data_IF_789351446332
#
_entry.id   IF_789351446332
#
_cell.length_a   1.000
_cell.length_b   1.000
_cell.length_c   1.000
_cell.angle_alpha   90.00
_cell.angle_beta   90.00
_cell.angle_gamma   90.00
#
_symmetry.space_group_name_H-M   'P 1'
#
loop_
_entity.id
_entity.type
_entity.pdbx_description
1 polymer ?
#
# COMPACT_ATOMS: atom_id res chain seq x y z
N UNK A 1 -4.87 -12.39 -11.24
CA UNK A 1 -4.57 -13.76 -9.93
C UNK A 1 -5.01 -13.99 -8.90
N UNK A 2 -6.10 -14.48 -8.94
CA UNK A 2 -6.74 -14.64 -7.46
C UNK A 2 -6.00 -15.62 -6.61
N UNK A 3 -5.72 -14.66 -5.04
CA UNK A 3 -4.71 -15.55 -4.28
C UNK A 3 -5.96 -14.89 -2.79
N UNK A 4 -6.51 -16.44 -2.39
CA UNK A 4 -7.00 -16.42 -1.63
C UNK A 4 -6.27 -16.87 -0.14
N UNK A 5 -5.98 -15.99 0.53
CA UNK A 5 -4.74 -16.63 1.80
C UNK A 5 -5.83 -16.52 2.98
N UNK A 6 -5.74 -17.54 3.66
CA UNK A 6 -6.32 -17.81 5.21
C UNK A 6 -5.36 -17.14 6.08
N UNK A 7 -6.04 -16.53 6.66
CA UNK A 7 -5.45 -15.27 7.93
C UNK A 7 -5.42 -15.49 8.85
N UNK A 8 -6.09 -16.42 9.58
CA UNK A 8 -6.04 -16.57 11.19
C UNK A 8 -5.68 -18.01 11.22
N UNK A 9 -5.55 -18.87 10.55
CA UNK A 9 -4.52 -20.53 10.37
C UNK A 9 -5.39 -21.12 11.81
N UNK A 10 -6.49 -21.19 11.72
CA UNK A 10 -7.14 -22.01 12.99
C UNK A 10 -8.44 -22.67 12.52
N UNK A 11 -9.03 -22.48 11.00
CA UNK A 11 -10.03 -22.93 10.31
C UNK A 11 -11.23 -22.91 10.39
N UNK A 12 -11.22 -21.76 11.93
CA UNK A 12 -12.85 -20.93 12.24
C UNK A 12 -13.44 -19.71 11.42
N UNK A 13 -14.45 -19.38 11.64
CA UNK A 13 -14.23 -18.48 11.23
C UNK A 13 -14.58 -16.93 11.47
N UNK A 14 -13.49 -16.92 12.16
CA UNK A 14 -12.83 -15.32 12.75
C UNK A 14 -12.54 -14.01 11.64
N UNK A 15 -11.87 -14.59 10.58
CA UNK A 15 -11.83 -13.45 9.79
C UNK A 15 -12.12 -14.52 8.42
N UNK A 16 -12.95 -13.00 7.48
CA UNK A 16 -13.35 -13.75 6.15
C UNK A 16 -12.36 -12.87 5.06
N UNK A 17 -11.09 -13.41 4.60
CA UNK A 17 -10.85 -12.55 3.71
C UNK A 17 -11.53 -12.71 2.30
N UNK A 18 -11.50 -11.45 1.60
CA UNK A 18 -11.73 -11.50 -0.07
C UNK A 18 -10.56 -12.14 -0.80
N UNK A 19 -10.41 -12.60 -2.13
CA UNK A 19 -9.61 -12.63 -2.79
C UNK A 19 -8.89 -11.26 -2.85
N UNK A 20 -7.34 -11.20 -2.86
CA UNK A 20 -6.71 -10.54 -3.59
C UNK A 20 -7.12 -10.28 -4.67
N UNK A 21 -6.98 -8.90 -5.27
CA UNK A 21 -7.01 -9.23 -6.81
C UNK A 21 -6.17 -8.05 -6.89
N UNK A 22 -5.74 -8.05 -8.17
CA UNK A 22 -3.83 -6.92 -8.61
C UNK A 22 -4.32 -7.43 -10.36
N UNK A 23 -4.10 -6.21 -10.84
CA UNK A 23 -4.24 -5.73 -12.40
C UNK A 23 -3.06 -5.53 -12.69
N UNK A 24 -1.68 -5.91 -13.58
CA UNK A 24 -0.72 -5.57 -13.84
C UNK A 24 -0.56 -5.27 -15.16
N UNK A 25 -0.72 -3.81 -15.61
CA UNK A 25 -0.03 -3.78 -17.07
C UNK A 25 0.86 -3.41 -16.95
N UNK A 26 2.29 -3.82 -17.77
CA UNK A 26 3.33 -3.00 -18.79
C UNK A 26 3.68 -2.94 -19.74
N UNK A 27 4.13 -1.85 -20.48
CA UNK A 27 4.89 -1.85 -21.63
C UNK A 27 6.02 -1.40 -21.33
N UNK A 28 7.42 -1.82 -22.06
CA UNK A 28 8.80 -1.82 -22.06
C UNK A 28 9.61 -1.21 -23.54
N UNK A 29 9.95 -0.48 -23.71
CA UNK A 29 10.53 -0.21 -25.49
C UNK A 29 11.74 0.20 -25.11
N UNK A 30 12.97 -0.40 -25.88
CA UNK A 30 14.45 -0.30 -25.74
C UNK A 30 14.88 -0.29 -27.52
N UNK A 31 15.40 0.78 -27.55
CA UNK A 31 16.20 1.42 -28.35
C UNK A 31 17.75 1.31 -28.70
N UNK A 32 18.36 0.76 -29.20
CA UNK A 32 19.66 0.86 -29.05
C UNK A 32 20.46 0.88 -30.77
N UNK A 33 21.23 1.60 -30.72
CA UNK A 33 22.17 2.02 -31.60
C UNK A 33 23.85 2.34 -31.66
N UNK A 34 24.32 1.18 -32.45
CA UNK A 34 25.96 1.16 -31.83
C UNK A 34 27.14 1.05 -33.42
N UNK A 35 28.08 1.36 -33.21
CA UNK A 35 29.03 1.29 -34.07
C UNK A 35 29.95 -0.11 -33.87
N UNK A 36 29.75 -0.91 -35.26
CA UNK A 36 30.17 -2.38 -35.31
C UNK A 36 31.20 -2.22 -36.52
N UNK A 37 32.45 -1.62 -36.40
CA UNK A 37 33.47 -1.25 -37.24
C UNK A 37 34.58 -1.21 -36.51
N UNK A 38 35.99 -1.78 -37.23
CA UNK A 38 37.36 -2.07 -36.67
C UNK A 38 37.84 -0.15 -36.44
N UNK A 39 36.87 0.64 -35.85
CA UNK A 39 37.99 1.96 -36.07
C UNK A 39 38.20 1.89 -34.52
N UNK A 40 38.70 2.41 -34.44
CA UNK A 40 39.57 3.06 -33.02
C UNK A 40 38.48 3.92 -31.94
N UNK A 41 37.47 4.32 -32.62
CA UNK A 41 36.09 4.86 -31.95
C UNK A 41 34.74 3.41 -31.85
N UNK A 42 34.81 3.36 -30.96
CA UNK A 42 33.38 2.61 -30.86
C UNK A 42 32.15 3.18 -29.76
N UNK A 43 31.14 3.37 -30.31
CA UNK A 43 29.83 4.03 -29.76
C UNK A 43 28.91 3.56 -29.58
N UNK A 44 28.22 3.40 -28.51
CA UNK A 44 26.60 2.99 -28.10
C UNK A 44 25.21 4.16 -27.88
N UNK A 45 24.73 4.31 -28.63
CA UNK A 45 23.57 5.51 -28.29
C UNK A 45 22.23 4.53 -27.82
N UNK A 46 21.30 4.84 -26.63
CA UNK A 46 20.08 3.86 -26.79
C UNK A 46 19.19 4.81 -25.50
N UNK A 47 17.66 4.51 -26.21
CA UNK A 47 16.64 5.07 -25.13
C UNK A 47 15.79 4.54 -24.93
N UNK A 48 15.35 3.45 -23.39
CA UNK A 48 14.78 3.42 -22.77
C UNK A 48 13.39 4.11 -22.55
N UNK A 49 12.13 3.24 -22.59
CA UNK A 49 10.76 3.94 -22.04
C UNK A 49 9.81 2.55 -21.01
N UNK A 50 9.71 2.94 -20.19
CA UNK A 50 8.90 2.18 -19.11
C UNK A 50 7.64 2.44 -18.78
N UNK A 51 6.34 1.74 -19.02
CA UNK A 51 4.94 2.66 -18.34
C UNK A 51 4.37 1.29 -17.78
N UNK A 52 4.41 1.43 -16.07
CA UNK A 52 3.07 0.70 -15.32
C UNK A 52 2.20 0.98 -14.81
N UNK A 53 0.98 0.38 -14.81
CA UNK A 53 -0.24 0.20 -14.29
C UNK A 53 -0.50 -0.91 -13.84
N UNK A 54 -1.09 -0.34 -11.89
CA UNK A 54 -1.46 -1.95 -10.92
C UNK A 54 -2.32 -0.94 -10.60
N UNK A 55 -3.36 -1.91 -10.51
CA UNK A 55 -4.91 -2.13 -9.55
C UNK A 55 -4.54 -3.18 -8.39
N UNK A 56 -4.63 -2.55 -7.11
CA UNK A 56 -5.02 -3.62 -6.67
C UNK A 56 -5.95 -3.56 -5.44
N UNK A 57 -6.79 -4.47 -5.27
CA UNK A 57 -7.66 -4.70 -4.11
C UNK A 57 -7.86 -5.73 -2.84
N UNK A 58 -7.99 -5.71 -1.86
CA UNK A 58 -8.27 -6.49 -0.87
C UNK A 58 -9.57 -6.09 0.08
N UNK A 59 -10.01 -7.23 0.61
CA UNK A 59 -11.08 -7.10 1.98
C UNK A 59 -10.76 -7.74 3.04
N UNK A 60 -10.85 -7.72 4.26
CA UNK A 60 -10.80 -8.15 5.33
C UNK A 60 -12.10 -7.71 5.73
N UNK A 61 -13.46 -8.96 6.44
CA UNK A 61 -14.35 -9.21 7.18
C UNK A 61 -14.33 -9.98 8.29
N UNK A 62 -14.92 -9.26 9.40
CA UNK A 62 -14.69 -9.84 10.82
C UNK A 62 -15.77 -11.20 10.41
N UNK A 63 -15.27 -12.48 10.48
CA UNK A 63 -16.09 -13.81 10.58
C UNK A 63 -17.29 -13.79 12.18
N UNK A 64 -18.12 -14.78 12.08
CA UNK A 64 -19.00 -14.68 13.10
C UNK A 64 -18.83 -15.18 14.45
N UNK A 65 -17.29 -16.11 14.43
CA UNK A 65 -16.65 -16.15 15.56
C UNK A 65 -15.57 -14.91 16.35
N UNK A 66 -15.59 -14.13 15.27
CA UNK A 66 -14.31 -12.60 15.98
C UNK A 66 -14.71 -12.13 16.74
N UNK A 67 -16.16 -11.44 16.86
CA UNK A 67 -16.26 -11.29 18.62
C UNK A 67 -16.00 -11.85 19.55
N UNK A 68 -16.73 -13.53 19.60
CA UNK A 68 -16.15 -13.90 20.64
C UNK A 68 -14.61 -14.16 21.05
N UNK A 69 -13.94 -14.37 19.71
CA UNK A 69 -12.58 -14.32 19.99
C UNK A 69 -11.84 -13.46 21.27
N UNK A 70 -12.19 -12.18 20.44
CA UNK A 70 -11.25 -10.97 21.17
C UNK A 70 -12.07 -10.81 22.36
N UNK A 71 -13.12 -11.18 22.33
CA UNK A 71 -14.14 -11.04 23.69
C UNK A 71 -13.35 -12.41 24.84
N UNK A 72 -12.89 -13.23 24.34
CA UNK A 72 -12.03 -14.18 25.57
C UNK A 72 -10.98 -13.50 26.11
N UNK A 73 -10.09 -12.98 25.25
CA UNK A 73 -9.08 -11.77 25.81
C UNK A 73 -9.73 -10.75 27.15
N UNK A 74 -10.80 -10.53 27.35
CA UNK A 74 -11.73 -9.31 28.02
C UNK A 74 -12.13 -9.98 28.86
N UNK A 75 -12.60 -9.15 30.04
CA UNK A 75 -13.31 -9.48 30.74
C UNK A 75 -14.52 -9.65 30.44
N UNK A 76 -15.87 -10.68 31.04
CA UNK A 76 -16.87 -11.11 30.60
C UNK A 76 -17.98 -9.79 30.70
N UNK A 77 -18.57 -9.40 29.22
CA UNK A 77 -19.62 -7.99 29.53
C UNK A 77 -18.97 -6.54 28.79
N UNK A 78 -17.79 -6.98 28.39
CA UNK A 78 -16.62 -5.63 28.31
C UNK A 78 -17.66 -5.23 26.73
N UNK A 79 -17.98 -5.68 25.57
CA UNK A 79 -18.53 -5.13 25.09
C UNK A 79 -19.99 -4.73 24.92
N UNK A 80 -20.42 -5.71 26.06
CA UNK A 80 -21.84 -4.78 25.94
C UNK A 80 -22.12 -4.39 26.96
N UNK A 81 -20.86 -4.09 27.92
CA UNK A 81 -20.71 -2.10 28.61
C UNK A 81 -20.54 -1.34 27.90
N UNK A 82 -19.21 -1.67 26.74
CA UNK A 82 -18.63 -0.48 25.75
C UNK A 82 -20.07 -0.30 25.02
N UNK A 83 -21.16 -0.91 24.49
CA UNK A 83 -22.25 -1.15 23.68
C UNK A 83 -22.92 0.02 24.50
N UNK A 84 -23.58 -0.14 25.92
CA UNK A 84 -24.05 0.43 26.60
C UNK A 84 -23.85 1.98 26.83
N UNK A 85 -22.51 1.93 27.01
CA UNK A 85 -21.96 2.99 27.77
C UNK A 85 -21.92 3.98 26.34
N UNK A 86 -22.09 3.70 25.47
CA UNK A 86 -21.82 4.44 24.05
C UNK A 86 -23.73 4.74 23.79
N UNK A 87 -24.86 3.84 24.54
CA UNK A 87 -26.20 4.02 24.08
C UNK A 87 -26.05 3.21 22.08
N UNK A 88 -25.59 2.15 22.02
CA UNK A 88 -25.40 1.31 21.22
C UNK A 88 -26.50 0.37 21.10
N UNK A 89 -26.65 -0.37 20.43
CA UNK A 89 -27.80 -1.70 20.63
C UNK A 89 -26.41 -2.74 20.75
N UNK A 90 -26.90 -3.63 21.44
CA UNK A 90 -25.73 -5.17 21.39
C UNK A 90 -25.50 -5.54 20.32
N UNK A 91 -24.51 -5.76 20.07
CA UNK A 91 -23.25 -6.77 18.62
C UNK A 91 -23.50 -5.57 18.09
N UNK A 92 -23.02 -4.09 18.10
CA UNK A 92 -22.64 -3.17 17.57
C UNK A 92 -20.96 -3.30 17.45
N UNK A 93 -20.59 -3.42 18.21
CA UNK A 93 -18.58 -3.79 18.25
C UNK A 93 -18.77 -5.15 17.53
N UNK A 94 -17.69 -4.91 16.66
CA UNK A 94 -17.39 -6.17 15.67
C UNK A 94 -18.25 -6.88 15.44
N UNK A 95 -19.43 -6.50 14.16
CA UNK A 95 -20.36 -7.08 14.11
C UNK A 95 -19.89 -8.01 13.05
N UNK A 96 -20.42 -9.66 12.82
CA UNK A 96 -20.38 -10.58 11.67
C UNK A 96 -20.37 -9.54 9.95
N UNK A 97 -19.45 -9.55 9.10
CA UNK A 97 -19.78 -9.01 7.85
C UNK A 97 -19.40 -7.50 7.72
N UNK A 98 -18.90 -6.71 8.75
CA UNK A 98 -18.30 -5.26 8.80
C UNK A 98 -16.35 -5.94 9.12
N UNK A 99 -15.82 -4.97 7.96
CA UNK A 99 -14.78 -5.62 8.28
C UNK A 99 -14.08 -4.06 7.14
N UNK A 100 -12.45 -3.87 6.89
CA UNK A 100 -11.97 -3.22 6.11
C UNK A 100 -11.60 -3.85 4.33
N UNK A 101 -11.93 -2.56 3.56
CA UNK A 101 -11.60 -3.21 1.88
C UNK A 101 -11.11 -1.84 1.94
N UNK A 102 -9.62 -2.22 0.99
CA UNK A 102 -8.58 -1.40 0.74
C UNK A 102 -8.35 -1.47 -0.77
N UNK A 103 -8.31 -0.22 -1.71
CA UNK A 103 -7.57 -0.13 -3.00
C UNK A 103 -6.60 0.55 -3.27
N UNK A 104 -5.82 0.35 -4.25
CA UNK A 104 -4.71 1.54 -4.40
C UNK A 104 -4.89 1.39 -5.99
N UNK A 105 -4.21 1.87 -6.56
CA UNK A 105 -3.73 2.43 -7.96
C UNK A 105 -1.83 2.69 -7.92
N UNK A 106 -1.17 2.48 -8.77
CA UNK A 106 -0.37 2.78 -8.96
C UNK A 106 0.22 2.82 -10.77
N UNK A 107 0.60 3.92 -11.09
CA UNK A 107 1.15 4.59 -12.42
C UNK A 107 2.97 5.03 -12.32
N UNK A 108 3.41 4.20 -13.28
CA UNK A 108 4.80 4.71 -13.09
C UNK A 108 5.17 4.94 -14.48
N UNK A 109 6.08 5.92 -14.98
CA UNK A 109 6.80 6.47 -16.15
C UNK A 109 7.92 6.22 -16.25
N UNK A 110 8.52 5.93 -16.73
CA UNK A 110 9.99 6.15 -16.84
C UNK A 110 10.70 6.04 -18.40
N UNK A 111 11.37 6.73 -18.08
CA UNK A 111 11.89 7.21 -19.84
C UNK A 111 13.21 7.57 -19.44
N UNK A 112 14.31 6.85 -20.30
CA UNK A 112 15.93 7.28 -20.54
C UNK A 112 16.37 7.37 -21.62
N UNK A 113 18.05 8.22 -22.09
CA UNK A 113 18.19 8.34 -22.87
C UNK A 113 20.16 7.96 -22.35
N UNK A 114 20.72 7.52 -22.66
CA UNK A 114 22.07 7.03 -22.51
C UNK A 114 23.09 6.93 -24.18
N UNK A 115 24.13 7.26 -23.55
CA UNK A 115 25.55 6.87 -24.68
C UNK A 115 26.44 6.71 -24.22
N UNK A 116 27.47 6.03 -24.76
CA UNK A 116 28.65 5.52 -24.30
C UNK A 116 29.61 5.54 -25.24
N UNK A 117 31.09 6.36 -25.12
CA UNK A 117 31.87 5.70 -26.48
C UNK A 117 33.01 5.42 -25.78
N UNK A 118 33.65 3.72 -26.28
CA UNK A 118 34.88 3.71 -26.22
C UNK A 118 35.85 4.20 -27.37
N UNK A 119 37.23 4.47 -26.69
CA UNK A 119 38.09 5.44 -27.42
C UNK A 119 39.59 4.53 -27.52
N UNK A 120 39.91 3.88 -27.82
CA UNK A 120 41.58 3.33 -28.41
C UNK A 120 42.14 4.54 -28.61
N UNK A 121 43.24 5.11 -27.14
CA UNK A 121 44.08 6.42 -28.02
C UNK A 121 45.19 5.46 -28.56
N UNK A 122 45.67 4.15 -28.22
CA UNK A 122 46.49 3.50 -28.77
C UNK A 122 46.63 2.30 -28.23
N UNK A 123 47.30 1.23 -28.43
CA UNK A 123 47.06 -0.05 -28.97
C UNK A 123 47.10 -0.69 -26.77
N UNK A 124 47.76 0.26 -25.63
CA UNK A 124 47.78 -0.03 -24.59
C UNK A 124 46.90 1.04 -23.93
N UNK A 125 46.54 1.90 -24.37
CA UNK A 125 45.10 2.94 -23.58
C UNK A 125 43.80 3.09 -24.23
N UNK A 126 42.82 2.61 -23.68
CA UNK A 126 41.44 3.19 -23.61
C UNK A 126 40.91 3.67 -23.24
N UNK A 127 39.62 4.63 -23.69
CA UNK A 127 39.37 5.90 -22.48
C UNK A 127 37.89 5.10 -23.31
N UNK A 128 36.80 4.80 -21.73
CA UNK A 128 35.55 4.89 -21.71
C UNK A 128 34.79 5.84 -21.08
N UNK A 129 34.00 6.20 -21.64
CA UNK A 129 33.47 7.96 -21.33
C UNK A 129 31.36 7.27 -21.47
N UNK A 130 30.85 7.50 -20.74
CA UNK A 130 29.42 7.41 -20.75
C UNK A 130 28.73 8.35 -20.43
N UNK A 131 27.31 8.85 -20.12
CA UNK A 131 26.30 9.68 -19.74
C UNK A 131 24.88 9.15 -20.15
N UNK A 132 24.60 9.35 -19.00
CA UNK A 132 22.95 8.74 -19.18
C UNK A 132 21.89 10.05 -18.13
N UNK A 133 20.70 10.04 -19.07
CA UNK A 133 19.80 11.19 -18.58
C UNK A 133 18.47 9.99 -18.03
N UNK A 134 17.66 10.09 -16.59
CA UNK A 134 16.64 9.55 -16.79
C UNK A 134 15.76 10.45 -16.10
N UNK A 135 14.83 10.33 -16.34
CA UNK A 135 13.14 10.43 -16.02
C UNK A 135 12.31 9.55 -14.99
N UNK A 136 11.99 9.96 -14.38
CA UNK A 136 10.87 9.13 -13.34
C UNK A 136 9.56 9.72 -12.86
N UNK A 137 8.85 9.15 -12.71
CA UNK A 137 7.30 9.75 -12.37
C UNK A 137 6.66 8.51 -12.04
N UNK A 138 6.08 8.45 -10.47
CA UNK A 138 5.32 7.74 -10.12
C UNK A 138 4.59 8.25 -9.22
N UNK A 139 3.06 7.69 -9.72
CA UNK A 139 2.01 8.32 -8.56
C UNK A 139 1.03 7.14 -8.11
N UNK A 140 0.69 7.09 -6.82
CA UNK A 140 0.36 5.97 -6.14
C UNK A 140 -0.93 6.72 -5.43
N UNK A 141 -2.26 6.28 -5.49
CA UNK A 141 -3.66 6.69 -4.79
C UNK A 141 -3.55 5.15 -4.26
N UNK A 142 -4.25 5.82 -2.99
CA UNK A 142 -4.48 4.67 -1.90
C UNK A 142 -5.98 4.78 -1.32
N UNK A 143 -7.25 4.21 -1.01
CA UNK A 143 -8.60 4.20 -0.32
C UNK A 143 -8.68 3.14 0.21
N UNK A 144 -8.91 3.32 1.63
CA UNK A 144 -9.60 2.38 2.45
C UNK A 144 -10.64 2.90 3.18
N UNK A 145 -11.63 2.16 3.12
CA UNK A 145 -13.20 2.59 3.76
C UNK A 145 -13.06 1.23 5.12
N UNK A 146 -13.71 1.53 6.04
CA UNK A 146 -13.63 0.76 7.39
C UNK A 146 -15.67 0.62 7.23
N UNK A 147 -16.02 -0.18 7.73
CA UNK A 147 -17.49 -0.53 7.78
C UNK A 147 -18.06 -0.63 9.18
N UNK A 148 -16.59 -0.98 10.37
CA UNK A 148 -17.28 -1.26 11.33
C UNK A 148 -17.06 -0.13 11.96
N UNK A 149 -18.38 0.11 12.83
CA UNK A 149 -18.82 0.97 13.89
C UNK A 149 -17.45 1.51 14.55
N UNK A 150 -16.52 0.58 14.81
CA UNK A 150 -15.62 1.05 15.90
C UNK A 150 -14.79 1.72 15.55
N UNK A 151 -14.34 1.61 14.12
CA UNK A 151 -12.89 2.32 13.23
C UNK A 151 -13.86 3.76 13.07
N UNK A 152 -15.28 3.85 13.25
CA UNK A 152 -15.73 5.16 12.83
C UNK A 152 -15.52 5.62 14.49
N UNK A 153 -15.82 5.15 15.47
CA UNK A 153 -15.72 6.28 16.43
C UNK A 153 -14.12 7.80 16.64
N UNK A 154 -14.80 8.32 17.02
CA UNK A 154 -13.66 9.52 17.02
C UNK A 154 -13.04 9.51 19.24
N UNK A 155 -12.45 8.51 19.39
CA UNK A 155 -12.04 8.63 20.54
C UNK A 155 -11.16 9.51 20.96
N UNK A 156 -10.78 10.44 20.47
CA UNK A 156 -10.03 11.39 21.06
C UNK A 156 -11.00 12.69 21.04
N UNK A 157 -11.91 12.70 20.73
CA UNK A 157 -13.23 13.60 20.92
C UNK A 157 -13.94 13.13 21.92
N UNK A 158 -14.35 11.55 22.41
CA UNK A 158 -14.57 10.88 23.29
C UNK A 158 -14.18 11.11 24.92
N UNK A 159 -12.32 10.87 24.80
CA UNK A 159 -11.88 11.05 25.80
C UNK A 159 -11.79 12.11 26.46
N UNK A 160 -11.73 13.21 25.23
CA UNK A 160 -11.82 14.66 25.31
C UNK A 160 -12.83 15.11 26.53
N UNK A 161 -13.70 14.90 25.59
CA UNK A 161 -14.89 15.09 26.52
C UNK A 161 -15.71 14.93 27.72
N UNK A 162 -14.85 13.42 27.74
CA UNK A 162 -14.96 13.08 29.36
C UNK A 162 -14.04 13.50 30.56
N UNK A 163 -12.63 14.05 30.11
CA UNK A 163 -11.29 14.38 30.53
C UNK A 163 -12.50 15.94 31.36
N UNK A 164 -12.73 16.58 29.92
CA UNK A 164 -13.43 17.79 30.36
C UNK A 164 -14.39 17.73 31.83
N UNK A 165 -15.31 17.14 31.09
CA UNK A 165 -16.52 16.43 31.87
C UNK A 165 -15.99 16.35 33.80
N UNK A 166 -14.80 16.04 34.19
CA UNK A 166 -14.16 15.55 34.90
C UNK A 166 -12.97 16.63 35.63
N UNK A 167 -13.13 18.23 34.75
CA UNK A 167 -12.50 19.33 35.36
C UNK A 167 -11.13 19.35 34.44
N UNK A 168 -10.76 18.47 33.74
CA UNK A 168 -9.28 18.89 33.23
C UNK A 168 -8.95 19.46 32.05
N UNK A 169 -8.67 20.65 31.83
CA UNK A 169 -8.47 21.34 30.70
C UNK A 169 -6.52 20.73 30.16
N UNK A 170 -7.71 20.11 28.62
CA UNK A 170 -6.47 20.19 27.62
C UNK A 170 -5.57 21.10 27.06
N UNK A 171 -4.35 21.23 27.42
CA UNK A 171 -3.83 22.43 26.35
C UNK A 171 -3.10 21.78 25.32
N UNK A 172 -4.11 21.67 23.95
CA UNK A 172 -3.94 21.36 23.05
C UNK A 172 -2.54 22.44 22.71
N UNK A 173 -1.59 22.25 21.27
CA UNK A 173 -0.92 22.96 20.88
C UNK A 173 -1.66 23.69 19.71
N UNK A 174 -1.53 24.94 19.87
CA UNK A 174 -2.25 26.18 19.16
C UNK A 174 -1.02 25.82 17.98
N UNK A 175 -1.73 25.25 16.31
CA UNK A 175 -0.51 25.07 15.11
C UNK A 175 -1.35 26.78 14.34
#
# INVERSE_FOLDING_TARGET
MDNVQDVDFDGGPIVNPSPITQDLDQITQEFRLYSDNDSDLNWLIGAHYYKEEMDYGESIYYGPGFRGYIGSFLPPGSFEGLEAAFGLPNGTVFPAGAGTTETATQDNTSASIFMQADYNITDKLNILVGVSYLEDEKTVSYNQVNTDFFSQLDFVGIVTAQLMGLGFQLLLPRH
#
